data_IF_509646169376
#
_entry.id   IF_509646169376
#
_cell.length_a   1.000
_cell.length_b   1.000
_cell.length_c   1.000
_cell.angle_alpha   90.00
_cell.angle_beta   90.00
_cell.angle_gamma   90.00
#
_symmetry.space_group_name_H-M   'P 1'
#
loop_
_entity.id
_entity.type
_entity.pdbx_description
1 polymer ?
#
# COMPACT_ATOMS: atom_id res chain seq x y z
N UNK A 1 28.41 39.98 11.73
CA UNK A 1 28.54 39.33 12.84
C UNK A 1 27.99 37.93 12.33
N UNK A 2 28.74 36.74 11.42
CA UNK A 2 28.13 35.57 10.79
C UNK A 2 28.51 34.32 11.89
N UNK A 3 27.54 33.63 12.70
CA UNK A 3 28.03 32.61 13.50
C UNK A 3 28.01 31.44 12.29
N UNK A 4 28.72 30.69 12.76
CA UNK A 4 29.66 29.69 12.07
C UNK A 4 28.63 28.48 12.23
N UNK A 5 27.59 27.90 10.97
CA UNK A 5 27.24 26.56 10.62
C UNK A 5 28.09 25.39 11.55
N UNK A 6 27.99 24.68 12.29
CA UNK A 6 29.33 23.56 12.69
C UNK A 6 28.68 22.25 12.07
N UNK A 7 28.94 21.51 10.83
CA UNK A 7 28.87 20.13 10.11
C UNK A 7 28.18 19.29 11.32
N UNK A 8 27.13 18.49 11.40
CA UNK A 8 26.63 17.44 11.72
C UNK A 8 27.16 16.20 11.09
N UNK A 9 28.28 15.49 12.03
CA UNK A 9 29.04 14.31 11.27
C UNK A 9 27.96 13.35 11.27
N UNK A 10 28.02 13.16 9.78
CA UNK A 10 27.58 11.82 9.23
C UNK A 10 28.22 10.70 10.11
N UNK A 11 27.77 10.11 11.00
CA UNK A 11 28.59 8.71 11.97
C UNK A 11 28.27 7.67 10.62
N UNK A 12 29.06 7.13 9.70
CA UNK A 12 29.02 5.58 9.91
C UNK A 12 29.27 4.85 10.37
N UNK A 13 27.46 4.48 11.14
CA UNK A 13 27.38 3.31 11.80
C UNK A 13 27.49 2.06 10.87
N UNK A 14 28.65 1.80 10.40
CA UNK A 14 28.71 0.12 10.28
C UNK A 14 28.04 -0.88 11.10
N UNK A 15 26.63 -1.02 10.82
CA UNK A 15 26.03 -2.33 11.64
C UNK A 15 26.96 -3.77 11.90
N UNK A 16 27.41 -3.73 13.43
CA UNK A 16 28.12 -5.04 13.76
C UNK A 16 27.74 -6.14 12.91
N UNK A 17 28.11 -7.28 12.65
CA UNK A 17 27.40 -8.38 11.70
C UNK A 17 26.96 -8.78 12.90
N UNK A 18 25.43 -9.42 12.69
CA UNK A 18 24.91 -9.77 13.47
C UNK A 18 25.04 -11.70 13.48
N UNK A 19 25.67 -12.46 14.84
CA UNK A 19 26.00 -13.31 15.24
C UNK A 19 25.37 -14.48 13.83
N UNK A 20 26.51 -15.18 13.30
CA UNK A 20 26.04 -16.64 12.30
C UNK A 20 25.21 -16.77 11.58
N UNK A 21 24.28 -15.62 11.07
CA UNK A 21 23.46 -15.35 9.88
C UNK A 21 24.11 -14.90 8.59
N UNK A 22 24.37 -15.81 7.95
CA UNK A 22 25.18 -15.77 6.65
C UNK A 22 24.14 -14.60 5.83
N UNK A 23 23.23 -14.14 6.13
CA UNK A 23 22.22 -13.07 5.67
C UNK A 23 23.15 -11.27 5.81
N UNK A 24 23.01 -10.90 4.61
CA UNK A 24 23.77 -9.38 4.55
C UNK A 24 22.68 -8.25 4.17
N UNK A 25 22.44 -7.71 5.22
CA UNK A 25 21.31 -6.49 4.99
C UNK A 25 22.01 -5.35 4.95
N UNK A 26 21.51 -4.32 4.07
CA UNK A 26 21.73 -2.76 3.99
C UNK A 26 20.78 -1.89 3.20
N UNK A 27 20.61 -0.96 3.46
CA UNK A 27 20.47 -0.25 2.92
C UNK A 27 20.29 0.21 1.52
N UNK A 28 19.43 0.43 1.07
CA UNK A 28 18.91 0.44 -0.48
C UNK A 28 19.53 2.02 -0.92
N UNK A 29 20.04 2.12 -2.07
CA UNK A 29 20.43 3.09 -2.93
C UNK A 29 19.83 3.44 -4.54
N UNK A 30 19.12 4.61 -4.77
CA UNK A 30 18.63 4.58 -5.88
C UNK A 30 19.51 3.94 -7.32
N UNK A 31 20.69 3.16 -7.21
CA UNK A 31 21.72 2.78 -7.43
C UNK A 31 21.21 1.04 -7.88
N UNK A 32 20.49 0.64 -7.28
CA UNK A 32 20.00 -1.06 -7.06
C UNK A 32 18.55 -0.45 -7.22
N UNK A 33 18.13 0.08 -8.26
CA UNK A 33 16.73 0.57 -8.59
C UNK A 33 16.25 -0.50 -9.69
N UNK A 34 17.28 -1.26 -10.57
CA UNK A 34 17.09 -1.75 -11.81
C UNK A 34 16.87 -3.51 -11.19
N UNK A 35 17.77 -3.83 -10.33
CA UNK A 35 17.78 -4.94 -9.77
C UNK A 35 16.16 -5.34 -8.87
N UNK A 36 16.35 -4.22 -7.56
CA UNK A 36 14.94 -4.25 -6.94
C UNK A 36 13.83 -4.62 -7.43
N UNK A 37 13.25 -3.35 -9.06
CA UNK A 37 12.17 -3.23 -9.56
C UNK A 37 12.08 -5.11 -10.44
N UNK A 38 13.36 -5.84 -10.95
CA UNK A 38 13.39 -7.40 -11.30
C UNK A 38 12.83 -8.35 -10.03
N UNK A 39 13.64 -8.41 -8.89
CA UNK A 39 13.47 -9.02 -7.98
C UNK A 39 11.31 -8.91 -7.41
N UNK A 40 11.39 -7.72 -7.39
CA UNK A 40 9.56 -7.30 -7.11
C UNK A 40 8.79 -7.90 -8.28
N UNK A 41 9.00 -7.51 -9.13
CA UNK A 41 8.15 -7.54 -10.15
C UNK A 41 8.11 -9.29 -10.57
N UNK A 42 9.04 -10.39 -9.54
CA UNK A 42 8.34 -12.33 -9.52
C UNK A 42 7.33 -12.30 -9.34
N UNK A 43 6.86 -11.53 -8.52
CA UNK A 43 5.36 -11.22 -7.85
C UNK A 43 4.20 -10.10 -8.07
N UNK A 44 4.26 -9.43 -8.80
CA UNK A 44 3.70 -8.34 -8.88
C UNK A 44 2.55 -7.73 -8.91
N UNK A 45 1.50 -8.65 -8.12
CA UNK A 45 0.10 -8.42 -7.40
C UNK A 45 0.41 -7.94 -5.98
N UNK A 46 1.26 -8.30 -5.41
CA UNK A 46 1.95 -8.90 -4.31
C UNK A 46 2.78 -7.50 -3.67
N UNK A 47 3.83 -7.01 -4.49
CA UNK A 47 4.48 -6.30 -4.44
C UNK A 47 4.45 -4.71 -5.10
N UNK A 48 2.99 -4.82 -5.62
CA UNK A 48 2.36 -3.56 -6.30
C UNK A 48 2.69 -2.23 -5.30
N UNK A 49 2.43 -2.24 -4.18
CA UNK A 49 2.91 -1.34 -3.32
C UNK A 49 4.22 -0.56 -3.33
N UNK A 50 5.20 -1.39 -3.15
CA UNK A 50 6.69 -1.13 -3.25
C UNK A 50 7.04 -0.63 -4.78
N UNK A 51 6.51 -1.09 -5.09
CA UNK A 51 6.72 -0.80 -6.82
C UNK A 51 6.21 0.56 -7.75
N UNK A 52 5.43 0.55 -7.10
CA UNK A 52 4.53 2.06 -6.90
C UNK A 52 5.06 2.99 -6.00
N UNK A 53 5.92 2.72 -4.80
CA UNK A 53 6.89 3.65 -4.01
C UNK A 53 8.15 4.45 -5.35
N UNK A 54 8.90 3.25 -5.20
CA UNK A 54 9.55 3.16 -6.21
C UNK A 54 9.54 4.01 -7.68
N UNK A 55 8.80 3.51 -8.42
CA UNK A 55 8.33 4.42 -9.59
C UNK A 55 7.78 5.61 -9.09
N UNK A 56 7.12 5.90 -7.94
CA UNK A 56 6.73 7.52 -7.97
C UNK A 56 7.68 8.43 -7.34
N UNK A 57 8.53 7.68 -6.66
CA UNK A 57 9.10 8.73 -5.31
C UNK A 57 10.76 8.23 -5.59
N UNK A 58 11.28 7.39 -6.25
CA UNK A 58 12.97 6.59 -5.61
C UNK A 58 12.53 6.13 -4.90
N UNK A 59 13.73 4.93 -4.69
CA UNK A 59 14.37 4.12 -3.75
C UNK A 59 14.21 4.97 -2.55
N UNK A 60 15.19 5.86 -2.56
CA UNK A 60 15.18 6.81 -1.49
C UNK A 60 14.50 8.35 -2.00
N UNK A 61 13.83 8.27 -0.74
CA UNK A 61 12.81 9.30 -0.63
C UNK A 61 12.02 9.27 0.39
N UNK A 62 11.76 10.75 1.08
CA UNK A 62 10.94 10.89 2.01
C UNK A 62 9.53 10.72 2.21
N UNK A 63 9.16 10.78 1.15
CA UNK A 63 7.74 10.40 0.63
C UNK A 63 7.58 9.04 0.62
N UNK A 64 8.63 8.18 0.79
CA UNK A 64 7.80 6.88 0.98
C UNK A 64 7.62 6.42 2.30
N UNK A 65 8.29 7.70 3.24
CA UNK A 65 8.08 7.57 4.58
C UNK A 65 8.72 6.36 5.52
N UNK A 66 9.67 6.00 4.94
CA UNK A 66 10.51 4.67 4.91
C UNK A 66 11.54 4.38 4.14
N UNK A 67 12.49 3.54 4.37
CA UNK A 67 13.68 3.10 4.00
C UNK A 67 13.95 1.82 3.50
N UNK A 68 13.57 1.71 2.25
CA UNK A 68 14.55 0.29 1.55
C UNK A 68 15.69 -0.33 2.23
N UNK A 69 15.77 -1.45 2.43
CA UNK A 69 16.48 -2.36 2.32
C UNK A 69 16.68 -3.82 1.77
N UNK A 70 17.74 -4.26 1.55
CA UNK A 70 17.65 -5.70 1.06
C UNK A 70 18.42 -6.61 1.43
N UNK A 71 17.85 -7.61 1.49
CA UNK A 71 18.70 -9.05 1.87
C UNK A 71 19.27 -10.03 1.49
N UNK A 72 20.92 -10.14 1.14
CA UNK A 72 21.49 -11.31 -0.14
C UNK A 72 22.01 -12.04 0.50
N UNK A 73 22.52 -12.95 0.13
CA UNK A 73 23.15 -13.85 0.48
C UNK A 73 24.58 -13.99 0.30
N UNK A 74 25.23 -14.94 0.50
CA UNK A 74 26.70 -15.22 0.33
C UNK A 74 27.20 -14.14 -1.10
N UNK A 75 26.38 -14.74 -2.03
CA UNK A 75 27.07 -14.80 -3.53
C UNK A 75 26.00 -13.16 -4.07
N UNK A 76 25.77 -12.27 -3.01
CA UNK A 76 25.63 -11.49 -3.17
C UNK A 76 23.68 -11.16 -3.81
N UNK A 77 23.26 -12.64 -4.45
CA UNK A 77 21.88 -12.53 -5.04
C UNK A 77 20.83 -11.79 -3.65
N UNK A 78 20.04 -10.92 -4.28
CA UNK A 78 18.58 -10.88 -3.67
C UNK A 78 18.05 -11.76 -2.95
N UNK A 79 17.61 -12.14 -1.71
CA UNK A 79 17.07 -12.86 -1.34
C UNK A 79 15.45 -12.65 -0.47
N UNK A 80 15.59 -10.51 -0.52
CA UNK A 80 14.40 -10.16 0.14
C UNK A 80 14.42 -8.24 -0.05
N UNK A 81 13.84 -7.96 -0.43
CA UNK A 81 13.08 -6.47 -0.56
C UNK A 81 12.31 -6.14 0.64
N UNK A 82 12.88 -4.83 1.58
CA UNK A 82 11.79 -4.60 2.49
C UNK A 82 11.60 -3.37 2.37
N UNK A 83 10.60 -2.15 2.75
CA UNK A 83 10.47 -1.13 3.44
C UNK A 83 9.76 -1.06 4.55
N UNK A 84 10.75 -0.30 5.30
CA UNK A 84 11.01 -0.53 6.83
C UNK A 84 10.09 1.02 7.31
N UNK A 85 9.44 1.41 7.70
CA UNK A 85 9.14 3.02 8.59
C UNK A 85 7.69 2.87 9.07
N UNK A 86 6.64 3.90 8.81
CA UNK A 86 5.45 4.16 8.59
C UNK A 86 4.98 3.03 8.80
N UNK A 87 4.87 2.26 7.21
CA UNK A 87 4.33 1.12 6.71
C UNK A 87 5.63 -0.09 6.55
N UNK A 88 5.86 -0.97 7.34
CA UNK A 88 6.56 -1.99 6.89
C UNK A 88 5.90 -3.08 5.68
N UNK A 89 6.28 -3.40 4.90
CA UNK A 89 6.23 -4.14 3.57
C UNK A 89 7.34 -5.20 3.23
N UNK A 90 7.05 -6.35 2.82
CA UNK A 90 8.58 -6.98 2.88
C UNK A 90 7.87 -8.16 1.48
N UNK A 91 9.16 -8.40 1.01
CA UNK A 91 9.18 -9.32 -0.23
C UNK A 91 10.45 -10.32 -0.08
N UNK A 92 10.37 -11.83 0.14
CA UNK A 92 11.23 -12.53 0.78
C UNK A 92 11.07 -14.04 0.26
N UNK A 93 12.49 -14.39 -0.41
CA UNK A 93 12.28 -16.18 -0.82
C UNK A 93 12.62 -16.58 0.43
N UNK A 94 13.21 -16.08 1.52
CA UNK A 94 14.06 -16.92 2.64
C UNK A 94 13.42 -16.43 3.97
N UNK A 95 12.94 -17.48 4.91
CA UNK A 95 12.77 -17.20 6.60
C UNK A 95 14.05 -16.44 7.17
N UNK A 96 14.99 -16.73 6.91
CA UNK A 96 16.51 -15.58 7.43
C UNK A 96 16.22 -14.47 6.74
N UNK A 97 15.60 -13.93 5.46
CA UNK A 97 15.43 -12.64 5.27
C UNK A 97 14.13 -11.53 6.21
N UNK A 98 13.34 -12.61 6.34
CA UNK A 98 12.12 -11.84 7.47
C UNK A 98 12.57 -12.15 8.41
N UNK A 99 13.57 -12.75 9.38
CA UNK A 99 14.06 -12.52 10.53
C UNK A 99 14.79 -11.43 10.94
N UNK A 100 15.81 -11.23 9.99
CA UNK A 100 16.99 -10.49 9.46
C UNK A 100 15.74 -8.57 9.22
N UNK A 101 14.96 -8.76 8.79
CA UNK A 101 14.06 -7.37 8.49
C UNK A 101 13.11 -6.83 9.58
N UNK A 102 13.09 -8.11 10.77
CA UNK A 102 12.14 -8.10 11.94
C UNK A 102 12.89 -7.27 12.55
N UNK A 103 14.25 -7.86 12.78
CA UNK A 103 15.49 -7.09 13.74
C UNK A 103 15.76 -5.58 13.32
N UNK A 104 16.13 -5.12 12.47
CA UNK A 104 15.55 -3.93 11.93
C UNK A 104 14.47 -3.30 11.98
N UNK A 105 13.19 -3.68 11.62
CA UNK A 105 12.46 -3.06 11.72
C UNK A 105 11.72 -2.57 13.18
N UNK A 106 12.49 -3.38 14.63
CA UNK A 106 12.57 -3.11 15.90
C UNK A 106 12.84 -1.93 16.47
N UNK A 107 13.74 -0.88 15.55
CA UNK A 107 14.23 0.21 16.11
C UNK A 107 13.45 1.34 15.17
N UNK A 108 12.64 1.13 14.49
CA UNK A 108 11.85 1.84 13.95
C UNK A 108 10.94 1.95 14.72
N UNK A 109 11.36 3.53 15.82
CA UNK A 109 10.22 4.29 16.39
C UNK A 109 8.69 4.80 16.04
N UNK A 110 9.02 5.09 14.38
CA UNK A 110 7.41 5.65 14.08
C UNK A 110 6.97 4.38 13.26
N UNK A 111 7.05 3.48 13.18
CA UNK A 111 6.57 2.05 12.89
C UNK A 111 4.86 2.36 13.11
N UNK A 112 3.72 2.10 12.31
CA UNK A 112 2.22 2.20 12.16
C UNK A 112 1.71 1.35 11.75
N UNK A 113 2.24 0.57 10.69
CA UNK A 113 1.51 -0.43 9.96
C UNK A 113 2.77 -2.04 9.81
N UNK A 114 2.48 -2.93 9.70
CA UNK A 114 3.28 -4.07 8.96
C UNK A 114 1.85 -5.03 8.55
N UNK A 115 2.07 -5.01 7.12
CA UNK A 115 1.55 -5.65 6.00
C UNK A 115 2.39 -6.46 5.13
N UNK A 116 1.36 -7.44 5.12
CA UNK A 116 2.03 -8.76 3.75
C UNK A 116 0.60 -10.10 4.25
N UNK A 117 1.59 -11.05 3.47
CA UNK A 117 0.75 -12.32 3.33
C UNK A 117 0.73 -13.48 4.52
N UNK A 118 -0.37 -13.61 5.07
CA UNK A 118 -0.25 -14.08 6.68
C UNK A 118 1.30 -15.04 6.91
N UNK A 119 1.35 -15.76 5.93
CA UNK A 119 2.71 -16.69 6.35
C UNK A 119 3.85 -16.25 6.66
N UNK A 120 3.85 -15.16 5.86
CA UNK A 120 5.18 -14.18 5.97
C UNK A 120 4.66 -13.34 7.52
N UNK A 121 3.70 -12.82 7.58
CA UNK A 121 3.53 -11.74 8.82
C UNK A 121 3.52 -12.62 10.48
N UNK A 122 3.45 -13.63 10.19
CA UNK A 122 3.26 -14.54 11.49
C UNK A 122 4.83 -14.88 12.03
N UNK A 123 5.77 -15.28 10.53
CA UNK A 123 7.38 -15.47 11.06
C UNK A 123 7.79 -14.61 11.67
N UNK A 124 7.54 -13.17 10.75
CA UNK A 124 7.89 -11.96 11.01
C UNK A 124 7.79 -11.51 12.17
N UNK A 125 6.42 -11.57 13.10
CA UNK A 125 5.62 -11.39 14.43
C UNK A 125 6.77 -11.58 15.35
N UNK A 126 6.36 -12.91 14.50
CA UNK A 126 7.29 -13.96 15.84
C UNK A 126 9.14 -13.49 16.20
N UNK A 127 9.24 -12.99 15.73
CA UNK A 127 10.79 -11.88 15.95
C UNK A 127 10.65 -10.43 16.34
N UNK A 128 9.24 -9.90 15.53
CA UNK A 128 9.47 -8.51 15.81
C UNK A 128 8.53 -7.83 17.21
N UNK A 129 7.90 -9.13 17.81
CA UNK A 129 7.15 -8.63 19.06
C UNK A 129 8.20 -8.76 20.25
N UNK A 130 9.46 -9.20 20.10
CA UNK A 130 10.00 -9.66 20.88
C UNK A 130 11.17 -7.64 21.83
N UNK A 131 11.23 -7.07 20.96
CA UNK A 131 11.40 -5.74 21.00
C UNK A 131 11.08 -4.80 20.21
N UNK A 132 9.82 -5.09 19.65
CA UNK A 132 9.15 -4.18 18.55
C UNK A 132 7.92 -3.03 19.15
N UNK A 133 7.23 -2.33 18.88
CA UNK A 133 6.21 -1.91 19.21
C UNK A 133 5.18 -2.69 19.68
N UNK A 134 4.41 -2.93 20.28
CA UNK A 134 2.80 -3.60 20.52
C UNK A 134 1.76 -3.23 19.39
N UNK A 135 1.41 -4.52 19.48
CA UNK A 135 0.10 -5.04 18.59
C UNK A 135 -0.87 -3.76 18.88
N UNK A 136 -2.18 -2.95 18.34
CA UNK A 136 -3.35 -2.46 18.75
C UNK A 136 -4.29 -2.85 17.97
N UNK A 137 -3.91 -3.75 17.01
CA UNK A 137 -5.21 -4.11 15.59
C UNK A 137 -4.60 -5.16 14.65
N UNK A 138 -5.19 -6.20 14.34
CA UNK A 138 -5.00 -6.79 13.84
C UNK A 138 -6.17 -7.01 12.51
N UNK A 139 -5.97 -6.84 11.38
CA UNK A 139 -6.60 -7.21 10.63
C UNK A 139 -6.47 -8.22 9.28
N UNK A 140 -7.33 -9.31 8.75
CA UNK A 140 -6.90 -10.43 8.01
C UNK A 140 -7.61 -9.63 6.46
N UNK A 141 -7.21 -9.50 5.53
CA UNK A 141 -7.61 -9.12 4.17
C UNK A 141 -7.40 -10.30 2.84
N UNK A 142 -8.45 -10.54 2.38
CA UNK A 142 -8.31 -11.66 0.83
C UNK A 142 -7.85 -10.65 -0.20
N UNK A 143 -6.67 -11.06 -0.84
CA UNK A 143 -6.14 -10.42 -2.02
C UNK A 143 -7.17 -11.07 -3.05
N UNK A 144 -7.65 -9.71 -3.83
CA UNK A 144 -8.50 -9.87 -5.42
C UNK A 144 -7.61 -9.55 -6.14
N UNK A 145 -7.42 -10.36 -7.28
CA UNK A 145 -7.65 -9.90 -8.86
C UNK A 145 -8.20 -10.42 -9.96
N UNK A 146 -8.90 -9.28 -10.91
CA UNK A 146 -8.74 -8.84 -12.04
C UNK A 146 -7.59 -8.94 -12.74
N UNK A 147 -7.87 -9.72 -13.88
CA UNK A 147 -6.74 -9.96 -15.41
C UNK A 147 -7.51 -9.88 -16.29
N UNK A 148 -8.89 -10.19 -16.56
CA UNK A 148 -9.94 -10.82 -17.69
C UNK A 148 -10.64 -9.23 -17.85
N UNK A 149 -10.93 -8.88 -19.28
CA UNK A 149 -11.70 -7.78 -19.19
C UNK A 149 -13.26 -7.78 -18.87
N UNK A 150 -13.93 -7.58 -18.24
CA UNK A 150 -14.95 -7.66 -17.67
C UNK A 150 -16.06 -6.61 -18.67
N UNK A 151 -16.95 -7.22 -19.13
CA UNK A 151 -17.91 -6.64 -20.17
C UNK A 151 -18.93 -5.81 -19.34
N UNK A 152 -18.78 -4.66 -19.47
CA UNK A 152 -19.68 -3.44 -19.34
C UNK A 152 -20.52 -3.07 -19.69
N UNK A 153 -21.46 -3.92 -19.21
CA UNK A 153 -23.23 -3.69 -19.39
C UNK A 153 -24.11 -2.32 -20.16
N UNK A 154 -23.58 -1.73 -18.65
CA UNK A 154 -24.19 0.10 -19.00
C UNK A 154 -22.92 0.81 -18.38
N UNK A 155 -22.32 2.05 -19.53
CA UNK A 155 -21.46 2.89 -18.87
C UNK A 155 -22.40 3.82 -17.90
N UNK A 156 -21.39 4.45 -16.98
CA UNK A 156 -22.29 5.29 -15.70
C UNK A 156 -21.74 6.56 -16.47
N UNK A 157 -22.44 7.34 -16.71
CA UNK A 157 -21.82 8.94 -17.34
C UNK A 157 -21.86 9.72 -15.81
N UNK A 158 -20.49 10.25 -16.24
CA UNK A 158 -20.05 11.17 -15.17
C UNK A 158 -18.77 10.07 -14.59
N UNK A 159 -18.55 9.35 -14.50
CA UNK A 159 -17.46 8.75 -13.90
C UNK A 159 -15.99 8.98 -14.44
N UNK A 160 -15.50 9.44 -13.73
CA UNK A 160 -14.16 10.38 -14.18
C UNK A 160 -13.22 10.15 -12.93
N UNK A 161 -11.52 11.12 -13.55
CA UNK A 161 -11.09 11.34 -12.45
C UNK A 161 -11.09 12.35 -11.60
N UNK A 162 -11.25 12.66 -10.18
CA UNK A 162 -11.42 13.68 -9.53
C UNK A 162 -10.45 14.97 -9.47
N UNK A 163 -10.94 16.21 -9.75
CA UNK A 163 -10.48 17.21 -9.32
C UNK A 163 -10.40 17.98 -8.44
N UNK A 164 -9.87 18.99 -8.08
CA UNK A 164 -9.62 19.76 -6.52
C UNK A 164 -10.79 20.04 -6.13
N UNK A 165 -11.69 20.74 -7.12
CA UNK A 165 -13.54 20.39 -6.84
C UNK A 165 -14.07 19.95 -5.96
N UNK A 166 -13.73 18.82 -6.38
CA UNK A 166 -14.07 17.25 -5.46
C UNK A 166 -13.43 17.15 -4.16
N UNK A 167 -12.20 17.81 -3.82
CA UNK A 167 -11.58 17.55 -2.18
C UNK A 167 -12.74 17.35 -1.42
N UNK A 168 -13.56 17.98 -0.96
CA UNK A 168 -14.17 18.78 0.19
C UNK A 168 -15.34 17.50 0.07
N UNK A 169 -16.02 16.83 -1.18
CA UNK A 169 -16.91 15.61 -1.09
C UNK A 169 -16.03 14.26 -0.81
N UNK A 170 -14.69 14.47 -1.28
CA UNK A 170 -14.02 12.94 -1.11
C UNK A 170 -13.56 13.05 0.39
N UNK A 171 -12.69 14.13 1.02
CA UNK A 171 -11.95 14.06 2.40
C UNK A 171 -12.61 13.62 3.54
N UNK A 172 -14.09 13.90 3.71
CA UNK A 172 -14.98 13.31 4.98
C UNK A 172 -15.29 11.37 4.42
N UNK A 173 -15.20 10.86 3.01
CA UNK A 173 -15.60 9.63 2.68
C UNK A 173 -14.25 9.24 3.26
N UNK A 174 -13.50 9.37 2.85
CA UNK A 174 -11.93 8.88 2.80
C UNK A 174 -11.64 8.67 4.25
N UNK A 175 -11.63 9.77 5.17
CA UNK A 175 -11.61 9.86 6.59
C UNK A 175 -12.03 9.13 7.33
N UNK A 176 -13.83 9.04 6.91
CA UNK A 176 -14.66 7.71 7.79
C UNK A 176 -14.38 6.17 7.46
N UNK A 177 -13.66 6.06 6.22
CA UNK A 177 -13.27 5.37 5.67
C UNK A 177 -11.89 4.66 6.57
N UNK A 178 -11.06 5.38 6.77
CA UNK A 178 -9.91 5.15 7.34
C UNK A 178 -9.98 5.05 9.03
N UNK A 179 -11.30 5.62 9.77
CA UNK A 179 -11.65 5.39 10.70
C UNK A 179 -12.13 4.11 10.82
N UNK A 180 -13.19 3.42 10.13
CA UNK A 180 -13.69 1.92 9.98
C UNK A 180 -12.57 1.37 10.15
N UNK A 181 -11.46 1.28 8.95
CA UNK A 181 -10.36 0.38 9.12
C UNK A 181 -9.12 0.27 10.51
N UNK A 182 -8.77 1.56 10.80
CA UNK A 182 -8.15 1.53 11.53
C UNK A 182 -7.99 2.15 13.09
N UNK A 183 -9.61 2.41 13.22
CA UNK A 183 -10.06 2.82 14.23
C UNK A 183 -9.64 4.58 14.50
N UNK A 184 -8.31 4.86 13.95
CA UNK A 184 -7.97 6.38 13.96
C UNK A 184 -8.54 7.22 13.05
N UNK A 185 -9.35 8.73 13.19
CA UNK A 185 -9.74 9.50 12.63
C UNK A 185 -8.51 10.35 12.17
N UNK A 186 -8.27 10.19 10.85
CA UNK A 186 -6.86 11.12 10.31
C UNK A 186 -7.32 12.63 10.09
N UNK A 187 -8.50 13.01 10.21
CA UNK A 187 -8.97 14.42 10.19
C UNK A 187 -9.11 15.37 11.50
N UNK A 188 -8.83 14.32 12.52
CA UNK A 188 -8.50 14.34 13.93
C UNK A 188 -6.84 14.64 14.38
N UNK A 189 -6.25 13.83 14.00
CA UNK A 189 -5.11 13.00 14.29
C UNK A 189 -3.90 14.28 13.48
N UNK A 190 -4.07 14.12 12.04
CA UNK A 190 -3.63 14.74 11.10
C UNK A 190 -4.06 15.43 10.12
N UNK A 191 -5.28 16.42 10.32
CA UNK A 191 -5.40 17.15 9.35
C UNK A 191 -5.27 17.74 7.84
N UNK A 192 -4.01 18.11 8.18
CA UNK A 192 -3.35 18.74 7.38
C UNK A 192 -2.74 17.58 6.14
N UNK A 193 -1.75 16.66 6.79
CA UNK A 193 -1.17 15.95 5.81
C UNK A 193 -2.15 14.82 5.19
N UNK A 194 -3.46 14.92 6.25
CA UNK A 194 -4.35 13.80 5.57
C UNK A 194 -5.06 14.95 3.93
N UNK A 195 -5.18 16.12 4.37
CA UNK A 195 -5.61 16.61 3.20
C UNK A 195 -4.40 17.52 2.27
N UNK A 196 -3.68 16.84 2.32
CA UNK A 196 -2.19 17.14 1.21
C UNK A 196 -2.36 15.43 0.18
N UNK A 197 -2.79 14.83 0.89
CA UNK A 197 -2.58 13.22 0.89
C UNK A 197 -3.80 13.13 -0.37
N UNK A 198 -4.37 13.19 0.22
CA UNK A 198 -6.23 13.72 -0.70
C UNK A 198 -5.61 14.10 -1.89
N UNK A 199 -5.21 15.60 -1.96
CA UNK A 199 -5.08 16.21 -2.81
C UNK A 199 -3.85 16.01 -4.07
N UNK A 200 -2.89 15.04 -3.45
CA UNK A 200 -1.36 14.97 -4.16
C UNK A 200 -2.52 13.34 -5.13
N UNK A 201 -3.15 12.56 -4.34
CA UNK A 201 -4.10 11.85 -4.83
C UNK A 201 -5.08 11.88 -6.19
N UNK A 202 -5.81 13.26 -5.92
CA UNK A 202 -6.34 13.37 -6.78
C UNK A 202 -5.45 14.32 -8.20
N UNK A 203 -4.63 14.90 -7.90
CA UNK A 203 -3.61 15.68 -8.61
C UNK A 203 -2.88 14.76 -9.97
N UNK A 204 -2.34 13.78 -8.76
CA UNK A 204 -1.93 12.32 -10.01
C UNK A 204 -2.81 11.43 -11.01
N UNK A 205 -4.32 11.80 -10.69
CA UNK A 205 -5.42 11.20 -11.38
C UNK A 205 -6.24 10.14 -10.69
N UNK A 206 -5.44 9.64 -9.58
CA UNK A 206 -5.50 8.58 -8.90
C UNK A 206 -7.16 8.28 -8.21
N UNK A 207 -7.80 9.50 -8.12
CA UNK A 207 -9.45 9.23 -7.57
C UNK A 207 -10.04 9.66 -8.07
N UNK A 208 -10.88 8.20 -8.54
CA UNK A 208 -12.57 8.55 -9.44
C UNK A 208 -13.45 8.78 -8.64
N UNK A 209 -14.68 9.36 -9.28
CA UNK A 209 -15.95 9.77 -8.48
C UNK A 209 -17.02 9.60 -9.82
N UNK A 210 -18.23 9.71 -9.12
CA UNK A 210 -19.24 9.89 -9.70
C UNK A 210 -19.76 11.12 -9.09
N UNK A 211 -20.17 12.07 -9.11
CA UNK A 211 -20.81 13.26 -8.62
C UNK A 211 -22.18 13.50 -9.22
N UNK A 212 -23.51 13.40 -8.59
CA UNK A 212 -24.59 13.91 -9.42
C UNK A 212 -25.38 15.09 -8.27
N UNK A 213 -25.21 16.20 -9.22
CA UNK A 213 -26.01 17.31 -8.46
C UNK A 213 -25.12 17.71 -6.80
N UNK A 214 -23.59 17.71 -7.29
CA UNK A 214 -23.13 18.43 -6.02
C UNK A 214 -22.98 16.94 -4.94
N UNK A 215 -23.36 16.02 -4.81
CA UNK A 215 -23.60 14.81 -4.23
C UNK A 215 -22.47 13.66 -4.83
N UNK A 216 -21.53 13.26 -3.95
CA UNK A 216 -20.62 12.13 -4.31
C UNK A 216 -21.40 11.10 -4.20
N UNK A 217 -21.53 10.01 -5.46
CA UNK A 217 -22.03 8.96 -5.21
C UNK A 217 -21.61 7.62 -5.73
N UNK A 218 -20.17 7.93 -6.01
CA UNK A 218 -19.09 6.57 -5.99
C UNK A 218 -17.98 7.20 -6.33
N UNK A 219 -17.08 6.50 -5.57
CA UNK A 219 -15.71 6.81 -4.85
C UNK A 219 -14.51 5.50 -5.16
N UNK A 220 -13.54 5.93 -6.17
CA UNK A 220 -12.57 5.09 -6.01
C UNK A 220 -11.07 5.13 -6.12
N UNK A 221 -10.29 4.89 -5.49
CA UNK A 221 -8.86 5.51 -5.00
C UNK A 221 -7.51 4.10 -5.86
N UNK A 222 -6.69 4.60 -6.63
CA UNK A 222 -5.82 4.36 -7.20
C UNK A 222 -4.75 4.45 -6.52
N UNK A 223 -4.47 3.49 -5.13
CA UNK A 223 -3.07 3.57 -3.96
C UNK A 223 -1.77 3.51 -4.78
N UNK A 224 -1.70 2.47 -5.64
CA UNK A 224 -0.76 2.14 -6.66
C UNK A 224 -0.73 1.65 -7.55
N UNK A 225 0.38 2.03 -8.59
CA UNK A 225 0.53 0.97 -9.95
C UNK A 225 1.52 0.69 -10.25
N UNK A 226 1.83 0.33 -11.18
CA UNK A 226 3.32 0.03 -12.21
C UNK A 226 2.48 -0.13 -13.73
N UNK A 227 3.29 0.00 -14.45
CA UNK A 227 3.32 -0.95 -15.82
C UNK A 227 2.47 -1.90 -16.13
N UNK A 228 2.41 -2.97 -15.29
CA UNK A 228 1.41 -4.10 -15.13
C UNK A 228 0.22 -4.44 -14.70
N UNK A 229 0.47 -3.26 -13.12
CA UNK A 229 -0.67 -4.08 -12.24
C UNK A 229 -1.68 -2.48 -11.73
N UNK A 230 -2.63 -2.39 -11.45
CA UNK A 230 -3.33 -1.58 -10.66
C UNK A 230 -4.10 -2.09 -9.44
N UNK A 231 -3.30 -1.11 -7.93
CA UNK A 231 -4.06 -1.27 -7.08
C UNK A 231 -4.83 -0.33 -6.74
N UNK A 232 -5.97 -0.89 -6.18
CA UNK A 232 -7.61 -0.16 -6.01
C UNK A 232 -7.76 -0.32 -4.53
N UNK A 233 -7.92 0.43 -3.95
CA UNK A 233 -8.59 0.85 -2.71
C UNK A 233 -9.59 1.86 -2.38
N UNK A 234 -10.78 1.83 -1.54
CA UNK A 234 -11.06 3.16 -0.90
C UNK A 234 -12.42 3.16 -2.02
N UNK A 235 -12.93 1.98 -2.31
CA UNK A 235 -13.99 1.94 -2.96
C UNK A 235 -15.21 2.00 -2.24
N UNK A 236 -16.10 3.26 -2.36
CA UNK A 236 -17.45 3.56 -1.77
C UNK A 236 -18.26 4.19 -2.78
N UNK A 237 -19.73 3.86 -2.13
CA UNK A 237 -20.95 4.04 -2.92
C UNK A 237 -22.11 5.11 -2.18
N UNK A 238 -22.64 5.54 -1.92
CA UNK A 238 -23.28 6.34 -1.65
C UNK A 238 -24.10 5.70 -0.80
N UNK A 239 -24.57 5.38 0.52
CA UNK A 239 -25.62 4.66 0.73
C UNK A 239 -27.21 4.61 0.42
N UNK A 240 -27.40 5.83 0.03
CA UNK A 240 -29.06 5.87 -0.73
C UNK A 240 -28.70 5.12 -2.34
N UNK A 241 -27.80 4.92 -2.77
CA UNK A 241 -27.39 4.72 -4.34
C UNK A 241 -27.01 2.98 -4.30
N UNK A 242 -26.75 2.03 -3.29
CA UNK A 242 -26.66 1.18 -3.03
C UNK A 242 -27.12 0.10 -3.60
N UNK A 243 -28.66 0.01 -3.81
CA UNK A 243 -29.61 -0.36 -4.79
C UNK A 243 -29.65 -0.64 -5.78
N UNK A 244 -28.76 0.26 -6.99
CA UNK A 244 -29.29 0.64 -8.14
C UNK A 244 -27.63 -0.49 -8.87
N UNK A 245 -27.25 -1.27 -8.33
CA UNK A 245 -26.03 -1.88 -8.97
C UNK A 245 -24.74 -1.06 -9.70
N UNK A 246 -25.06 0.25 -9.37
CA UNK A 246 -23.89 1.49 -9.83
C UNK A 246 -22.38 1.01 -9.36
N UNK A 247 -22.05 0.63 -8.11
CA UNK A 247 -20.75 0.08 -7.83
C UNK A 247 -20.23 -0.93 -8.74
N UNK A 248 -20.98 -2.10 -9.49
CA UNK A 248 -21.11 -2.40 -10.35
C UNK A 248 -20.48 -2.06 -11.88
N UNK A 249 -21.51 -1.66 -11.97
CA UNK A 249 -20.95 -0.62 -13.29
C UNK A 249 -19.75 0.27 -13.41
N UNK A 250 -19.61 1.16 -12.20
CA UNK A 250 -18.68 2.13 -12.37
C UNK A 250 -17.28 1.45 -12.10
N UNK A 251 -17.15 0.20 -11.40
CA UNK A 251 -16.01 -0.93 -10.90
C UNK A 251 -16.01 -1.51 -12.44
N UNK A 252 -16.80 -1.82 -13.29
CA UNK A 252 -16.45 -2.57 -14.24
C UNK A 252 -15.93 -1.30 -15.56
N UNK A 253 -16.61 -0.27 -15.83
CA UNK A 253 -16.42 0.20 -16.92
C UNK A 253 -14.82 1.32 -16.11
N UNK A 254 -14.55 1.12 -14.20
CA UNK A 254 -13.11 1.60 -14.45
C UNK A 254 -12.28 0.33 -14.60
N UNK A 255 -12.29 -0.76 -14.48
CA UNK A 255 -11.86 -1.67 -14.89
C UNK A 255 -11.24 -2.10 -16.24
N UNK A 256 -12.67 -1.54 -17.38
CA UNK A 256 -12.09 -1.71 -18.72
C UNK A 256 -11.01 -0.33 -19.28
N UNK A 257 -11.29 0.30 -18.35
CA UNK A 257 -10.06 1.50 -18.49
C UNK A 257 -8.92 1.50 -18.52
N UNK A 258 -8.81 0.70 -17.01
CA UNK A 258 -7.38 0.04 -16.32
C UNK A 258 -6.80 -1.16 -17.16
N UNK A 259 -7.35 -1.93 -17.51
CA UNK A 259 -7.05 -3.20 -18.17
C UNK A 259 -6.85 -2.73 -19.81
N UNK A 260 -7.58 -1.88 -20.05
CA UNK A 260 -6.76 -0.69 -21.67
C UNK A 260 -5.40 -1.17 -22.03
N UNK A 261 -4.18 -0.85 -20.94
CA UNK A 261 -3.08 -0.49 -20.47
C UNK A 261 -2.24 -0.87 -19.15
N UNK A 262 -3.16 -2.03 -18.45
CA UNK A 262 -2.59 -2.99 -17.45
C UNK A 262 -2.80 -4.39 -17.45
N UNK A 263 -1.53 -5.22 -17.13
CA UNK A 263 -2.34 -6.67 -17.45
C UNK A 263 -3.36 -7.28 -16.27
N UNK A 264 -3.13 -6.55 -14.81
CA UNK A 264 -4.39 -6.93 -14.05
C UNK A 264 -4.57 -5.49 -12.61
N UNK A 265 -5.63 -6.16 -12.34
CA UNK A 265 -6.17 -4.69 -11.07
C UNK A 265 -6.17 -5.45 -9.91
N UNK A 266 -5.33 -5.25 -8.87
CA UNK A 266 -5.79 -5.92 -7.51
C UNK A 266 -5.94 -5.12 -6.19
N UNK A 267 -7.04 -5.77 -5.44
CA UNK A 267 -7.58 -5.54 -4.28
C UNK A 267 -7.80 -5.90 -2.85
N UNK A 268 -7.37 -5.17 -1.41
CA UNK A 268 -7.41 -5.96 -0.24
C UNK A 268 -8.72 -5.75 0.45
N UNK A 269 -9.58 -6.52 0.42
CA UNK A 269 -10.69 -6.32 1.04
C UNK A 269 -11.06 -6.97 2.72
N UNK A 270 -10.91 -6.27 3.49
CA UNK A 270 -11.17 -7.18 5.33
C UNK A 270 -12.36 -8.28 4.92
N UNK A 271 -11.74 -9.43 5.30
CA UNK A 271 -11.79 -10.86 5.45
C UNK A 271 -14.18 -10.94 6.49
N UNK A 272 -13.85 -9.85 7.22
CA UNK A 272 -15.61 -9.60 7.74
C UNK A 272 -16.48 -9.26 6.90
N UNK A 273 -15.93 -9.13 5.41
CA UNK A 273 -16.51 -7.74 5.09
C UNK A 273 -17.13 -8.64 3.58
N UNK A 274 -18.23 -10.01 3.96
CA UNK A 274 -18.68 -10.58 2.97
C UNK A 274 -19.68 -10.36 1.89
N UNK A 275 -20.04 -9.16 2.26
CA UNK A 275 -21.07 -8.26 1.08
C UNK A 275 -20.18 -8.17 0.08
N UNK A 276 -18.37 -7.40 0.48
CA UNK A 276 -17.68 -6.64 -0.59
C UNK A 276 -16.76 -8.58 -1.39
N UNK A 277 -16.89 -9.55 -0.49
CA UNK A 277 -16.64 -10.92 -1.51
C UNK A 277 -17.35 -11.02 -2.25
N UNK A 278 -18.76 -11.26 -2.28
CA UNK A 278 -19.69 -11.50 -2.98
C UNK A 278 -19.61 -10.31 -4.19
N UNK A 279 -19.34 -9.61 -4.18
CA UNK A 279 -19.59 -8.12 -5.06
C UNK A 279 -18.33 -8.39 -5.73
N UNK A 280 -17.36 -8.16 -5.31
CA UNK A 280 -15.66 -8.64 -5.88
C UNK A 280 -15.61 -9.79 -7.31
N UNK A 281 -16.49 -10.95 -6.36
CA UNK A 281 -16.31 -12.33 -7.42
C UNK A 281 -17.40 -12.01 -8.47
N UNK A 282 -18.70 -11.16 -8.34
CA UNK A 282 -19.44 -11.27 -9.37
C UNK A 282 -18.78 -10.26 -9.97
N UNK A 283 -18.00 -9.34 -9.57
CA UNK A 283 -17.15 -8.42 -10.80
C UNK A 283 -16.30 -9.06 -11.30
N UNK A 284 -15.96 -10.46 -11.35
CA UNK A 284 -14.97 -11.46 -11.70
C UNK A 284 -13.65 -11.34 -11.23
N UNK A 285 -13.76 -10.74 -9.98
CA UNK A 285 -12.63 -10.94 -9.76
C UNK A 285 -11.85 -12.26 -8.70
N UNK A 286 -10.88 -12.78 -8.75
CA UNK A 286 -10.44 -14.26 -8.24
C UNK A 286 -9.57 -14.19 -6.70
N UNK A 287 -9.50 -15.19 -5.75
CA UNK A 287 -8.76 -14.99 -4.73
C UNK A 287 -7.34 -15.25 -5.28
N UNK A 288 -6.75 -14.43 -4.31
CA UNK A 288 -5.15 -14.98 -5.22
C UNK A 288 -4.09 -14.89 -3.46
N UNK A 289 -4.32 -14.41 -2.23
CA UNK A 289 -4.07 -14.49 -0.92
C UNK A 289 -4.58 -13.99 -0.33
N UNK A 290 -4.06 -14.37 1.68
CA UNK A 290 -4.52 -13.69 2.10
C UNK A 290 -3.38 -12.94 3.11
N UNK A 291 -3.84 -11.53 3.63
CA UNK A 291 -3.04 -10.86 4.45
C UNK A 291 -3.29 -10.74 5.46
N UNK A 292 -2.28 -10.21 6.08
CA UNK A 292 -2.50 -9.67 7.90
C UNK A 292 -1.88 -8.27 7.70
N UNK A 293 -2.41 -7.75 8.19
CA UNK A 293 -2.44 -5.82 8.52
C UNK A 293 -2.49 -5.70 10.23
N UNK A 294 -1.27 -5.65 10.88
CA UNK A 294 -0.49 -5.15 11.87
C UNK A 294 -0.82 -4.08 12.40
N UNK A 295 -1.46 -3.04 12.78
CA UNK A 295 -1.55 -1.83 13.37
C UNK A 295 -0.82 -2.02 14.54
N UNK A 296 0.11 -0.82 15.31
CA UNK A 296 0.76 -0.84 16.25
C UNK A 296 0.36 0.27 16.80
N UNK A 297 1.14 0.25 18.28
CA UNK A 297 0.68 1.32 18.90
C UNK A 297 1.74 2.32 18.94
N UNK A 298 1.57 3.63 18.77
CA UNK A 298 2.58 5.09 18.29
C UNK A 298 2.68 5.45 20.07
#
# INVERSE_FOLDING_TARGET
MFQSVVPVNANNSSLAPLTETDAWVEQLSNADTAEVIEFLNKRPIHTVTMLGFIRDNGIQSELNRGTFYSCRNRDGYLEGVALIGHATLMETTTDRALDAFAEIAKSCDNAHMIMGEVERIESFWRQYQSGGQEMRLACRELLFELNSPVRVVDEVNGLRAATFDDLDLVMPVQGQMAFEESGINPMESDPDGFRARCSRRIQQGRTWVVVEKGTLIFKADLISETDGVAYIEGVWVNPERRRNDIALRCMSQLAKMLLANKNSICLLVNERNTSAHEFYRKAGYELRGVYDTIFLNS
#
